data_IF_885136808016
#
_entry.id   IF_885136808016
#
_cell.length_a   1.000
_cell.length_b   1.000
_cell.length_c   1.000
_cell.angle_alpha   90.00
_cell.angle_beta   90.00
_cell.angle_gamma   90.00
#
_symmetry.space_group_name_H-M   'P 1'
#
loop_
_entity.id
_entity.type
_entity.pdbx_description
1 polymer ?
#
# COMPACT_ATOMS: atom_id res chain seq x y z
N UNK A 1 -21.65 19.29 12.45
CA UNK A 1 -22.21 17.71 11.06
C UNK A 1 -21.12 17.93 9.97
N UNK A 2 -20.14 16.83 10.35
CA UNK A 2 -19.78 16.86 9.42
C UNK A 2 -20.27 16.81 7.88
N UNK A 3 -19.79 17.22 6.64
CA UNK A 3 -20.52 17.16 5.53
C UNK A 3 -20.35 15.58 5.09
N UNK A 4 -21.87 15.09 4.46
CA UNK A 4 -21.85 13.78 3.78
C UNK A 4 -20.39 13.95 2.81
N UNK A 5 -19.52 12.72 2.93
CA UNK A 5 -18.33 12.74 1.55
C UNK A 5 -18.75 12.31 0.88
N UNK A 6 -18.90 12.74 -0.76
CA UNK A 6 -19.25 12.70 -1.45
C UNK A 6 -18.28 12.00 -2.25
N UNK A 7 -18.41 10.35 -2.51
CA UNK A 7 -17.73 10.02 -3.58
C UNK A 7 -17.36 10.54 -4.77
N UNK A 8 -16.17 11.07 -4.52
CA UNK A 8 -15.49 12.03 -6.11
C UNK A 8 -15.08 10.62 -7.20
N UNK A 9 -15.51 10.69 -8.70
CA UNK A 9 -15.04 10.10 -9.11
C UNK A 9 -13.89 9.66 -9.49
N UNK A 10 -13.22 8.77 -9.99
CA UNK A 10 -11.56 9.20 -10.66
C UNK A 10 -11.17 9.87 -11.03
N UNK A 11 -10.40 10.72 -10.72
CA UNK A 11 -9.98 11.87 -12.07
C UNK A 11 -10.32 11.50 -13.26
N UNK A 12 -10.49 11.79 -14.42
CA UNK A 12 -10.00 12.02 -15.73
C UNK A 12 -8.57 11.44 -15.70
N UNK A 13 -7.93 10.12 -15.34
CA UNK A 13 -6.95 9.72 -15.30
C UNK A 13 -6.39 9.79 -17.43
N UNK A 14 -5.57 9.85 -17.57
CA UNK A 14 -5.23 9.26 -19.13
C UNK A 14 -4.49 7.32 -18.69
N UNK A 15 -5.02 7.08 -17.86
CA UNK A 15 -5.16 5.36 -17.90
C UNK A 15 -5.56 4.51 -18.42
N UNK A 16 -5.30 3.49 -18.71
CA UNK A 16 -5.59 2.35 -19.88
C UNK A 16 -6.54 1.62 -19.09
N UNK A 17 -7.04 0.55 -19.71
CA UNK A 17 -7.35 -0.43 -19.29
C UNK A 17 -6.62 -1.34 -19.79
N UNK A 18 -6.07 -2.71 -18.53
CA UNK A 18 -5.29 -3.57 -18.43
C UNK A 18 -5.33 -4.67 -19.73
N UNK A 19 -3.72 -4.02 -20.35
CA UNK A 19 -3.46 -4.71 -21.56
C UNK A 19 -1.90 -5.66 -21.36
N UNK A 20 -2.63 -7.23 -21.45
CA UNK A 20 -1.97 -8.03 -21.52
C UNK A 20 -0.45 -7.95 -22.68
N UNK A 21 -0.85 -7.34 -23.50
CA UNK A 21 0.45 -7.68 -24.40
C UNK A 21 1.24 -7.11 -24.87
N UNK A 22 1.15 -5.62 -23.64
CA UNK A 22 2.31 -4.87 -23.17
C UNK A 22 3.28 -5.38 -21.70
N UNK A 23 2.83 -6.87 -21.07
CA UNK A 23 3.70 -7.21 -20.55
C UNK A 23 3.62 -8.76 -20.58
N UNK A 24 3.77 -9.40 -21.57
CA UNK A 24 4.03 -10.50 -21.96
C UNK A 24 5.41 -10.79 -21.98
N UNK A 25 5.86 -11.77 -21.45
CA UNK A 25 6.54 -12.41 -21.35
C UNK A 25 7.71 -11.82 -20.44
N UNK A 26 7.25 -10.76 -19.76
CA UNK A 26 8.66 -9.61 -18.87
C UNK A 26 7.81 -9.89 -17.50
N UNK A 27 9.09 -9.61 -17.08
CA UNK A 27 9.14 -9.48 -15.40
C UNK A 27 8.40 -8.22 -14.80
N UNK A 28 7.59 -8.28 -14.11
CA UNK A 28 6.54 -6.98 -13.79
C UNK A 28 6.76 -6.42 -12.33
N UNK A 29 6.39 -5.21 -12.27
CA UNK A 29 6.84 -5.00 -10.72
C UNK A 29 5.10 -3.71 -10.51
N UNK A 30 4.22 -4.73 -9.78
CA UNK A 30 3.38 -3.69 -9.63
C UNK A 30 3.25 -2.44 -8.50
N UNK A 31 2.49 -1.48 -8.64
CA UNK A 31 2.71 -0.26 -7.80
C UNK A 31 0.74 -0.03 -7.85
N UNK A 32 0.42 -0.46 -5.96
CA UNK A 32 -0.68 0.09 -6.13
C UNK A 32 -0.77 1.03 -4.91
N UNK A 33 -2.10 2.30 -4.74
CA UNK A 33 -2.08 2.79 -4.05
C UNK A 33 -1.42 3.43 -2.57
N UNK A 34 -1.50 1.92 -1.87
CA UNK A 34 -1.20 1.44 -1.00
C UNK A 34 0.69 1.52 -0.92
N UNK A 35 1.40 1.70 -1.91
CA UNK A 35 2.97 1.50 -2.07
C UNK A 35 3.42 2.15 -3.24
N UNK A 36 3.74 3.30 -2.03
CA UNK A 36 3.88 4.88 -2.71
C UNK A 36 5.76 5.14 -3.03
N UNK A 37 6.40 4.18 -2.20
CA UNK A 37 8.05 3.91 -1.71
C UNK A 37 8.78 3.80 -2.80
N UNK A 38 9.87 4.13 -2.79
CA UNK A 38 10.84 4.02 -3.97
C UNK A 38 10.60 2.09 -4.26
N UNK A 39 11.47 2.41 -5.73
CA UNK A 39 10.82 0.72 -6.42
C UNK A 39 11.93 -0.22 -5.54
N UNK A 40 12.02 -1.14 -5.86
CA UNK A 40 12.50 -2.28 -5.59
C UNK A 40 14.26 -2.03 -5.91
N UNK A 41 15.57 -2.04 -5.75
CA UNK A 41 16.67 -1.70 -6.17
C UNK A 41 17.32 -2.91 -7.23
N UNK A 42 16.80 -4.17 -6.79
CA UNK A 42 16.83 -5.31 -7.38
C UNK A 42 15.74 -5.97 -8.64
N UNK A 43 15.60 -4.77 -8.86
CA UNK A 43 14.37 -5.20 -10.35
C UNK A 43 15.26 -5.27 -11.51
N UNK A 44 14.94 -6.37 -12.23
CA UNK A 44 15.28 -6.49 -13.70
C UNK A 44 15.23 -5.11 -14.52
N UNK A 45 16.43 -4.64 -14.91
CA UNK A 45 16.28 -3.74 -16.34
C UNK A 45 15.29 -3.74 -16.97
N UNK A 46 15.09 -4.82 -17.93
CA UNK A 46 13.92 -5.13 -18.53
C UNK A 46 12.72 -5.13 -17.92
N UNK A 47 12.39 -5.02 -16.43
CA UNK A 47 11.11 -4.89 -15.70
C UNK A 47 10.11 -3.74 -16.20
N UNK A 48 9.18 -4.41 -16.04
CA UNK A 48 7.79 -2.88 -17.04
C UNK A 48 7.36 -2.46 -15.22
N UNK A 49 7.05 -1.83 -14.73
CA UNK A 49 6.59 -0.88 -13.95
C UNK A 49 5.43 -0.77 -13.69
N UNK A 50 3.94 -1.50 -13.39
CA UNK A 50 2.67 -1.05 -13.75
C UNK A 50 1.95 -0.36 -12.86
N UNK A 51 1.23 0.33 -12.67
CA UNK A 51 0.58 1.03 -11.58
C UNK A 51 -0.79 0.90 -11.55
N UNK A 52 -1.53 0.47 -11.03
CA UNK A 52 -2.93 -0.34 -11.05
C UNK A 52 -4.13 0.33 -10.15
N UNK A 53 -5.08 0.44 -10.82
CA UNK A 53 -5.81 1.13 -9.75
C UNK A 53 -7.15 -0.05 -9.61
N UNK A 54 -7.49 -0.84 -8.80
CA UNK A 54 -8.74 -1.81 -8.99
C UNK A 54 -9.96 -1.18 -8.76
N UNK A 55 -10.69 -1.17 -9.71
CA UNK A 55 -12.21 -0.31 -9.29
C UNK A 55 -13.14 -1.01 -9.02
N UNK A 56 -12.89 -2.28 -8.33
CA UNK A 56 -13.78 -2.91 -7.71
C UNK A 56 -13.75 -2.46 -6.87
N UNK A 57 -12.52 -2.50 -5.80
CA UNK A 57 -11.80 -1.83 -4.44
C UNK A 57 -12.48 -0.30 -4.45
N UNK A 58 -12.77 0.60 -5.36
CA UNK A 58 -13.02 2.15 -5.19
C UNK A 58 -14.16 1.91 -5.64
N UNK A 59 -15.19 1.14 -5.91
CA UNK A 59 -16.55 0.98 -5.81
C UNK A 59 -17.29 1.27 -4.58
N UNK A 60 -16.59 0.48 -3.84
CA UNK A 60 -16.57 -0.04 -2.86
C UNK A 60 -16.56 0.76 -1.65
N UNK A 61 -15.56 2.16 -1.90
CA UNK A 61 -14.53 2.37 -1.12
C UNK A 61 -14.20 3.48 -1.59
N UNK A 62 -14.93 4.49 -2.21
CA UNK A 62 -14.53 5.89 -2.80
C UNK A 62 -13.37 6.81 -1.70
N UNK A 63 -12.72 7.48 -3.19
CA UNK A 63 -12.18 8.34 -2.31
C UNK A 63 -12.75 9.93 -2.62
N UNK A 64 -11.93 10.82 -1.85
CA UNK A 64 -12.24 12.12 -1.98
C UNK A 64 -10.89 12.52 -3.29
N UNK A 65 -11.70 13.65 -3.97
CA UNK A 65 -10.20 14.10 -5.32
C UNK A 65 -9.29 14.26 -4.92
N UNK A 66 -9.30 14.61 -3.52
CA UNK A 66 -7.42 15.37 -2.97
C UNK A 66 -6.56 13.83 -2.70
N UNK A 67 -7.40 13.11 -2.00
CA UNK A 67 -6.78 12.01 -2.72
C UNK A 67 -6.28 11.14 -3.04
N UNK A 68 -7.21 11.11 -4.57
CA UNK A 68 -7.18 10.51 -5.86
C UNK A 68 -5.88 10.82 -6.73
N UNK A 69 -5.86 12.27 -6.25
CA UNK A 69 -4.98 13.49 -7.33
C UNK A 69 -3.51 12.91 -7.01
N UNK A 70 -3.66 13.38 -5.43
CA UNK A 70 -2.09 12.80 -4.88
C UNK A 70 -1.43 11.08 -5.17
N UNK A 71 -2.40 10.34 -4.73
CA UNK A 71 -2.04 8.75 -5.12
C UNK A 71 -1.46 8.66 -6.96
N UNK A 72 -2.66 9.25 -7.39
CA UNK A 72 -2.17 8.99 -8.82
C UNK A 72 -0.65 9.89 -9.32
N UNK A 73 -0.67 11.17 -9.65
CA UNK A 73 -0.03 11.69 -9.39
C UNK A 73 1.51 10.57 -9.09
N UNK A 74 1.69 10.72 -7.63
CA UNK A 74 2.83 9.74 -7.21
C UNK A 74 3.14 8.07 -8.00
N UNK A 75 2.05 7.49 -8.33
CA UNK A 75 2.09 6.33 -9.10
C UNK A 75 2.70 6.29 -10.30
N UNK A 76 2.06 8.16 -10.80
CA UNK A 76 2.59 7.94 -12.35
C UNK A 76 3.93 7.96 -12.82
N UNK A 77 4.43 9.14 -11.63
CA UNK A 77 6.30 9.34 -11.09
C UNK A 77 6.78 7.56 -11.14
N UNK A 78 6.21 6.79 -10.87
CA UNK A 78 7.29 5.26 -10.39
C UNK A 78 6.95 3.97 -11.28
N UNK A 79 6.01 4.72 -12.31
CA UNK A 79 5.32 3.39 -13.24
C UNK A 79 5.27 4.24 -14.81
N UNK A 80 5.49 2.98 -15.40
CA UNK A 80 5.20 3.60 -16.76
C UNK A 80 4.31 2.75 -17.45
N UNK A 81 3.62 2.36 -17.08
CA UNK A 81 2.10 1.87 -17.15
C UNK A 81 1.09 2.29 -16.39
N UNK A 82 -0.06 2.56 -16.60
CA UNK A 82 -0.96 3.02 -15.72
C UNK A 82 -2.49 2.55 -15.98
N UNK A 83 -2.93 1.52 -15.36
CA UNK A 83 -4.00 1.03 -15.57
C UNK A 83 -5.03 0.90 -14.76
N UNK A 84 -6.51 1.32 -14.92
CA UNK A 84 -7.34 1.00 -14.49
C UNK A 84 -8.68 0.65 -15.06
N UNK A 85 -9.01 -0.54 -13.88
CA UNK A 85 -9.76 -1.56 -14.64
C UNK A 85 -10.07 -2.91 -13.34
N UNK A 86 -11.38 -3.31 -13.83
CA UNK A 86 -11.99 -4.17 -12.83
C UNK A 86 -10.72 -5.61 -12.67
N UNK A 87 -10.81 -6.66 -11.64
CA UNK A 87 -10.52 -7.15 -10.99
C UNK A 87 -9.95 -8.26 -12.14
N UNK A 88 -10.65 -8.74 -12.48
CA UNK A 88 -10.88 -10.09 -13.55
C UNK A 88 -10.07 -9.64 -14.90
N UNK A 89 -10.62 -8.09 -15.63
CA UNK A 89 -9.20 -7.95 -16.56
C UNK A 89 -8.11 -7.87 -15.96
N UNK A 90 -7.98 -7.01 -14.81
CA UNK A 90 -6.48 -7.42 -14.79
C UNK A 90 -5.70 -8.35 -14.67
N UNK A 91 -6.25 -9.42 -14.11
CA UNK A 91 -5.93 -10.53 -13.55
C UNK A 91 -5.84 -11.48 -14.88
N UNK A 92 -6.04 -11.02 -16.48
CA UNK A 92 -6.63 -11.88 -17.58
C UNK A 92 -5.12 -10.76 -18.11
N UNK A 93 -4.67 -9.89 -18.08
CA UNK A 93 -3.72 -9.19 -18.40
C UNK A 93 -2.40 -9.38 -17.85
N UNK A 94 -2.21 -10.10 -16.71
CA UNK A 94 -1.42 -10.03 -15.53
C UNK A 94 -0.84 -11.20 -15.75
N UNK A 95 -1.57 -12.21 -16.05
CA UNK A 95 -1.41 -14.07 -16.31
C UNK A 95 -0.53 -13.97 -17.93
N UNK A 96 -0.38 -12.69 -18.29
CA UNK A 96 0.31 -12.61 -19.63
C UNK A 96 2.20 -12.51 -18.93
N UNK A 97 2.18 -12.37 -18.21
CA UNK A 97 3.73 -11.73 -17.61
C UNK A 97 4.27 -12.71 -17.34
N UNK A 98 5.39 -12.93 -17.14
CA UNK A 98 6.60 -14.06 -16.95
C UNK A 98 6.36 -14.23 -15.75
N UNK A 99 6.53 -12.88 -14.92
CA UNK A 99 6.63 -13.20 -13.28
C UNK A 99 5.74 -11.67 -12.96
N UNK A 100 5.10 -11.85 -12.22
CA UNK A 100 4.23 -11.02 -11.30
C UNK A 100 4.86 -10.33 -10.19
N UNK A 101 5.54 -9.52 -9.34
CA UNK A 101 5.60 -8.66 -8.25
C UNK A 101 4.82 -7.96 -7.61
N UNK A 102 4.70 -7.70 -6.31
CA UNK A 102 4.40 -6.61 -5.42
C UNK A 102 4.25 -6.41 -4.05
N UNK A 103 4.52 -5.36 -3.28
CA UNK A 103 4.20 -5.11 -2.20
C UNK A 103 2.90 -5.84 -1.52
N UNK A 104 2.90 -6.70 -0.59
CA UNK A 104 1.58 -7.65 0.09
C UNK A 104 0.65 -5.86 0.51
N UNK A 105 -0.62 -6.40 0.26
CA UNK A 105 -1.51 -5.25 0.78
C UNK A 105 -2.95 -5.63 1.01
N UNK A 106 -3.34 -5.73 2.27
CA UNK A 106 -4.47 -6.01 2.91
C UNK A 106 -5.90 -5.79 1.87
N UNK A 107 -6.03 -4.56 1.84
CA UNK A 107 -6.99 -4.18 0.86
C UNK A 107 -7.40 -4.84 -0.43
N UNK A 108 -6.55 -5.25 -0.85
CA UNK A 108 -6.37 -5.66 -2.11
C UNK A 108 -6.21 -7.60 -1.89
N UNK A 109 -6.06 -7.81 -0.72
CA UNK A 109 -6.02 -9.85 -0.38
C UNK A 109 -6.96 -10.28 -1.14
N UNK A 110 -7.99 -9.85 -1.66
CA UNK A 110 -9.27 -10.84 -2.47
C UNK A 110 -8.71 -10.82 -3.80
N UNK A 111 -7.52 -10.48 -4.65
CA UNK A 111 -7.07 -10.52 -5.89
C UNK A 111 -5.73 -10.33 -5.96
N UNK A 112 -4.57 -9.90 -5.37
CA UNK A 112 -3.20 -9.82 -5.35
C UNK A 112 -2.56 -10.76 -5.35
N UNK A 113 -3.04 -11.91 -3.85
CA UNK A 113 -2.20 -12.68 -3.97
C UNK A 113 -2.43 -14.36 -5.26
N UNK A 114 -3.45 -13.91 -5.70
CA UNK A 114 -4.15 -14.73 -7.27
C UNK A 114 -3.03 -13.92 -8.60
N UNK A 115 -2.30 -12.70 -8.30
CA UNK A 115 -1.78 -11.96 -9.42
C UNK A 115 -0.38 -12.19 -9.08
N UNK A 116 0.47 -11.89 -8.15
CA UNK A 116 0.99 -11.68 -7.63
C UNK A 116 1.89 -12.21 -6.82
N UNK A 117 3.36 -12.57 -6.82
CA UNK A 117 4.15 -12.87 -5.34
C UNK A 117 4.24 -11.69 -4.72
N UNK A 118 3.64 -11.65 -3.57
CA UNK A 118 3.74 -10.60 -2.58
C UNK A 118 4.67 -10.69 -1.98
N UNK A 119 5.41 -9.42 -1.69
CA UNK A 119 6.61 -9.20 -0.58
C UNK A 119 5.98 -8.25 0.74
N UNK A 120 7.20 -9.14 1.74
CA UNK A 120 6.45 -8.61 2.97
C UNK A 120 7.78 -7.13 2.89
N UNK A 121 6.76 -5.94 3.62
CA UNK A 121 7.31 -5.01 3.75
C UNK A 121 8.20 -4.98 5.51
N UNK A 122 8.90 -4.79 5.44
CA UNK A 122 9.21 -4.93 7.09
C UNK A 122 9.08 -3.77 7.91
N UNK A 123 8.66 -4.15 8.57
CA UNK A 123 7.84 -3.81 9.97
C UNK A 123 9.15 -2.68 10.90
N UNK A 124 8.17 -1.47 11.32
CA UNK A 124 9.14 -0.73 11.93
C UNK A 124 8.46 -1.39 13.62
N UNK A 125 7.85 -2.04 13.84
CA UNK A 125 7.74 -2.60 15.13
C UNK A 125 7.25 -4.10 14.96
N UNK A 126 7.36 -4.52 16.05
CA UNK A 126 7.31 -5.86 16.40
C UNK A 126 5.89 -6.22 16.11
N UNK A 127 4.99 -7.20 15.48
CA UNK A 127 4.06 -7.77 15.33
C UNK A 127 3.23 -7.84 17.20
N UNK A 128 2.29 -6.88 17.45
CA UNK A 128 1.67 -7.16 18.68
C UNK A 128 -0.12 -7.97 18.10
N UNK A 129 0.45 -9.20 19.07
CA UNK A 129 -0.68 -10.43 18.39
C UNK A 129 -1.51 -10.32 19.17
N UNK A 130 -2.21 -9.20 20.41
CA UNK A 130 -2.68 -9.28 21.08
C UNK A 130 -3.64 -8.40 20.72
N UNK A 131 -4.75 -8.04 20.89
CA UNK A 131 -6.03 -6.72 20.55
C UNK A 131 -5.47 -5.91 21.96
N UNK A 132 -5.94 -4.63 20.80
CA UNK A 132 -5.31 -3.51 21.82
C UNK A 132 -6.71 -2.49 21.51
N UNK A 133 -7.16 -1.86 22.72
CA UNK A 133 -8.24 -1.51 22.67
C UNK A 133 -7.85 0.28 22.41
N UNK A 134 -7.05 0.84 22.90
CA UNK A 134 -6.27 1.89 22.39
C UNK A 134 -4.79 2.19 21.55
N UNK A 135 -4.37 2.69 21.13
CA UNK A 135 -3.74 3.26 20.52
C UNK A 135 -2.56 3.00 21.62
N UNK A 136 -2.61 3.70 22.90
CA UNK A 136 -1.61 4.38 24.27
C UNK A 136 -1.43 2.63 23.83
N UNK A 137 -2.05 1.51 24.21
CA UNK A 137 -2.24 0.39 24.78
C UNK A 137 -0.93 -0.53 23.51
N UNK A 138 -1.73 -0.49 22.32
CA UNK A 138 -1.07 -0.72 21.09
C UNK A 138 1.15 -0.55 21.06
N UNK A 139 1.27 1.30 21.22
CA UNK A 139 2.30 1.48 21.49
C UNK A 139 2.87 1.01 22.73
N UNK A 140 2.70 1.12 23.75
CA UNK A 140 3.38 -0.03 24.69
C UNK A 140 3.74 -0.66 24.61
N UNK A 141 2.66 -1.59 23.94
CA UNK A 141 3.38 -3.22 23.46
C UNK A 141 4.49 -3.19 22.24
N UNK A 142 3.82 -2.33 21.49
CA UNK A 142 4.77 -2.36 19.74
C UNK A 142 6.54 -1.84 20.46
N UNK A 143 6.75 -1.28 21.16
CA UNK A 143 7.49 -0.38 21.82
C UNK A 143 8.61 -1.41 22.72
N UNK A 144 8.26 -2.26 23.19
CA UNK A 144 9.19 -3.18 24.20
C UNK A 144 9.77 -3.93 23.39
N UNK A 145 10.35 -3.66 21.91
CA UNK A 145 11.50 -4.14 21.83
C UNK A 145 13.06 -3.37 21.15
N UNK A 146 13.11 -3.48 20.64
CA UNK A 146 14.87 -2.62 20.07
C UNK A 146 14.77 -1.20 20.23
N UNK A 147 13.21 -0.30 20.18
CA UNK A 147 13.13 0.88 20.53
C UNK A 147 12.81 0.89 21.73
N UNK A 148 12.89 0.54 22.83
CA UNK A 148 12.69 0.75 23.75
C UNK A 148 14.04 2.07 24.70
N UNK A 149 15.36 1.43 23.80
CA UNK A 149 16.11 2.66 24.56
C UNK A 149 16.27 4.33 23.77
N UNK A 150 14.95 4.78 22.83
CA UNK A 150 14.43 5.53 22.20
C UNK A 150 13.96 6.75 23.44
N UNK A 151 12.69 5.59 24.07
CA UNK A 151 12.15 6.18 24.94
C UNK A 151 13.30 6.67 26.15
N UNK A 152 13.60 7.93 26.13
CA UNK A 152 14.42 8.91 27.38
C UNK A 152 13.83 8.63 28.56
N UNK A 153 14.50 8.90 29.77
CA UNK A 153 14.02 8.37 31.22
C UNK A 153 13.17 9.02 31.42
N UNK A 154 12.08 8.12 31.80
CA UNK A 154 10.35 8.66 32.64
C UNK A 154 11.37 9.20 33.81
N UNK A 155 10.98 10.41 33.97
CA UNK A 155 11.36 11.57 35.23
C UNK A 155 10.50 10.19 36.26
N UNK A 156 11.46 10.10 36.88
CA UNK A 156 11.23 9.16 38.16
C UNK A 156 10.57 10.44 39.64
N UNK A 157 9.10 11.17 39.48
CA UNK A 157 8.78 11.75 40.31
C UNK A 157 9.43 11.37 41.60
N UNK A 158 10.67 11.45 42.13
CA UNK A 158 10.84 11.70 43.70
C UNK A 158 9.78 12.49 44.53
N UNK A 159 8.91 11.59 45.50
CA UNK A 159 8.03 12.61 46.46
C UNK A 159 9.24 12.48 47.72
N UNK A 160 9.52 13.65 48.12
CA UNK A 160 10.38 13.72 49.18
C UNK A 160 9.35 14.26 50.28
N UNK A 161 9.33 13.19 50.95
CA UNK A 161 8.49 12.65 52.18
C UNK A 161 9.84 14.20 53.21
N UNK A 162 8.88 15.03 52.95
CA UNK A 162 9.91 16.04 54.46
C UNK A 162 9.20 15.40 55.75
N UNK A 163 9.84 15.84 56.98
CA UNK A 163 9.86 15.06 58.33
C UNK A 163 8.45 15.88 59.38
#
# INVERSE_FOLDING_TARGET
IEPPLHPAPPPALDWTLPDGSSVVDRDVWLVHPWNLGELPAGLPADAVVVAIFVSDFHRAWPWSERRWRFVASRMAELATLHWNGDASTMGAALQRARRVRTVDEPHLHPWLPQWAECVSVPTLFPAVEKPCDSFSQWWTRASRGPFSSLAGPHHANTKTQQP
#
